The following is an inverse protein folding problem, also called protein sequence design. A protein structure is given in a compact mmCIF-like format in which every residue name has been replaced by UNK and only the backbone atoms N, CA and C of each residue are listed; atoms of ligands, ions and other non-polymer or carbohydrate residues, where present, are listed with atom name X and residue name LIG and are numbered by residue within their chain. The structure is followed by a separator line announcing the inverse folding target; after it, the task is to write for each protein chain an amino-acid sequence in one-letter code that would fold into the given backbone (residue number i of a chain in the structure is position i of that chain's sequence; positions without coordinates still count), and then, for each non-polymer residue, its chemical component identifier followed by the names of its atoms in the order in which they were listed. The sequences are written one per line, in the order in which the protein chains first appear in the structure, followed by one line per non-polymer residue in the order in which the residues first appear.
data_IF_280020590950
#
_entry.id   IF_280020590950
#
_cell.length_a   1.000
_cell.length_b   1.000
_cell.length_c   1.000
_cell.angle_alpha   90.00
_cell.angle_beta   90.00
_cell.angle_gamma   90.00
#
_symmetry.space_group_name_H-M   'P 1'
#
loop_
_entity.id
_entity.type
_entity.pdbx_description
1 polymer ?
#
# COMPACT_ATOMS: atom_id res chain seq x y z
N UNK A 1 -15.75 -1.25 -20.99
CA UNK A 1 -15.45 -1.16 -19.78
C UNK A 1 -14.18 0.35 -20.18
N UNK A 2 -14.55 1.39 -20.01
CA UNK A 2 -13.90 2.71 -20.00
C UNK A 2 -12.78 2.29 -18.91
N UNK A 3 -11.71 2.99 -19.43
CA UNK A 3 -10.16 2.65 -18.86
C UNK A 3 -9.92 4.02 -18.47
N UNK A 4 -10.16 4.62 -16.94
CA UNK A 4 -9.75 5.91 -16.78
C UNK A 4 -8.04 5.99 -16.04
N UNK A 5 -7.03 6.75 -16.25
CA UNK A 5 -5.76 6.98 -16.13
C UNK A 5 -5.23 8.53 -16.05
N UNK A 6 -4.57 8.56 -15.39
CA UNK A 6 -3.76 9.92 -15.27
C UNK A 6 -2.78 10.15 -15.83
N UNK A 7 -2.29 11.56 -16.51
CA UNK A 7 -1.38 11.84 -17.21
C UNK A 7 -0.80 13.32 -15.86
N UNK A 8 0.54 13.13 -15.54
CA UNK A 8 1.14 13.77 -14.91
C UNK A 8 2.38 14.51 -15.59
N UNK A 9 1.85 15.83 -15.69
CA UNK A 9 3.18 16.31 -16.24
C UNK A 9 3.74 17.20 -15.61
N UNK A 10 4.90 16.46 -15.17
CA UNK A 10 6.07 16.88 -14.39
C UNK A 10 6.95 18.97 -15.02
N UNK A 11 6.73 18.47 -16.23
CA UNK A 11 7.64 20.11 -16.92
C UNK A 11 6.78 20.96 -16.60
N UNK A 12 5.10 21.19 -16.73
CA UNK A 12 4.58 22.02 -16.46
C UNK A 12 3.76 22.28 -14.76
N UNK A 13 4.75 21.43 -14.36
CA UNK A 13 4.49 20.91 -12.59
C UNK A 13 4.98 22.73 -11.91
N UNK A 14 4.48 23.84 -11.33
CA UNK A 14 5.37 24.60 -10.33
C UNK A 14 5.28 24.00 -9.35
N UNK A 15 4.42 22.84 -8.33
CA UNK A 15 4.80 22.86 -6.98
C UNK A 15 3.45 23.52 -6.04
N UNK A 16 2.49 24.07 -6.73
CA UNK A 16 1.80 25.00 -5.96
C UNK A 16 1.04 24.48 -4.64
N UNK A 17 1.00 22.90 -4.96
CA UNK A 17 -0.22 22.49 -3.39
C UNK A 17 -1.76 22.59 -4.03
N UNK A 18 -2.16 23.21 -5.15
CA UNK A 18 -3.61 23.44 -5.17
C UNK A 18 -4.28 22.25 -5.10
N UNK A 19 -3.74 20.80 -5.92
CA UNK A 19 -3.80 19.69 -6.30
C UNK A 19 -4.57 18.79 -5.28
N UNK A 20 -3.27 19.00 -4.50
CA UNK A 20 -3.52 18.51 -2.33
C UNK A 20 -4.59 19.28 -1.71
N UNK A 21 -4.16 20.50 -1.48
CA UNK A 21 -5.77 21.08 -1.25
C UNK A 21 -7.33 20.77 -1.39
N UNK A 22 -6.94 20.78 -3.09
CA UNK A 22 -8.33 20.52 -3.69
C UNK A 22 -8.88 19.23 -3.07
N UNK A 23 -8.07 18.31 -2.98
CA UNK A 23 -8.19 16.90 -2.67
C UNK A 23 -8.94 16.84 -1.56
N UNK A 24 -8.10 17.48 -0.48
CA UNK A 24 -8.38 17.57 0.82
C UNK A 24 -9.67 18.23 1.48
N UNK A 25 -10.05 19.41 0.76
CA UNK A 25 -11.30 20.23 0.70
C UNK A 25 -12.58 18.86 -0.15
N UNK A 26 -12.01 18.58 -1.03
CA UNK A 26 -13.38 17.31 -1.70
C UNK A 26 -14.03 16.45 -1.10
N UNK A 27 -12.95 15.94 -0.08
CA UNK A 27 -13.12 14.44 0.51
C UNK A 27 -12.75 14.77 1.92
N UNK A 28 -13.16 15.77 2.89
CA UNK A 28 -12.72 16.34 4.14
C UNK A 28 -11.76 15.18 4.52
N UNK A 29 -10.50 15.23 4.01
CA UNK A 29 -8.90 14.26 3.89
C UNK A 29 -8.18 14.90 5.00
N UNK A 30 -8.48 14.08 6.12
CA UNK A 30 -7.53 14.39 8.08
C UNK A 30 -6.53 14.70 7.45
N UNK A 31 -5.75 15.64 8.94
CA UNK A 31 -4.73 16.52 8.72
C UNK A 31 -3.69 15.24 8.91
N UNK A 32 -2.29 15.21 8.26
CA UNK A 32 -1.17 14.08 8.57
C UNK A 32 -1.36 13.32 7.63
N UNK A 33 -2.51 12.93 6.69
CA UNK A 33 -2.90 11.95 5.52
C UNK A 33 -2.87 12.62 4.35
N UNK A 34 -2.63 12.31 3.04
CA UNK A 34 -3.30 12.85 1.18
C UNK A 34 -3.21 11.86 0.92
N UNK A 35 -4.54 11.50 0.07
CA UNK A 35 -4.70 10.80 -1.69
C UNK A 35 -4.06 11.56 -2.46
N UNK A 36 -3.40 12.45 -2.86
CA UNK A 36 -2.53 13.23 -3.47
C UNK A 36 -1.63 14.19 -2.87
N UNK A 37 -0.41 13.84 -3.33
CA UNK A 37 0.81 15.04 -3.08
C UNK A 37 2.02 15.36 -3.91
N UNK A 38 2.97 16.15 -3.32
CA UNK A 38 4.30 16.64 -4.13
C UNK A 38 5.02 15.94 -3.53
N UNK A 39 6.27 15.62 -4.57
CA UNK A 39 6.83 15.46 -3.86
C UNK A 39 8.56 16.27 -4.86
N UNK A 40 9.17 17.15 -4.40
CA UNK A 40 10.35 17.86 -4.59
C UNK A 40 11.54 17.02 -4.69
N UNK A 41 12.19 17.10 -5.64
CA UNK A 41 13.93 16.68 -5.52
C UNK A 41 14.42 17.39 -6.37
N UNK A 42 15.34 18.05 -5.67
CA UNK A 42 16.68 18.94 -5.82
C UNK A 42 18.10 18.13 -6.41
N UNK A 43 18.21 18.36 -7.75
CA UNK A 43 19.26 18.21 -8.38
C UNK A 43 20.63 18.74 -8.86
N UNK A 44 21.48 18.66 -8.40
CA UNK A 44 23.11 19.43 -9.02
C UNK A 44 23.88 20.39 -8.04
N UNK A 45 24.54 20.89 -7.78
CA UNK A 45 25.63 21.42 -6.67
C UNK A 45 25.48 23.29 -7.54
N UNK A 46 25.61 24.38 -6.28
CA UNK A 46 26.00 25.30 -6.40
C UNK A 46 26.44 25.52 -7.39
N UNK A 47 26.30 26.48 -8.57
CA UNK A 47 25.40 27.20 -8.97
C UNK A 47 24.45 26.78 -9.97
N UNK A 48 24.76 25.66 -10.14
CA UNK A 48 24.30 24.63 -11.46
C UNK A 48 22.99 24.17 -10.43
N UNK A 49 22.08 24.49 -9.69
CA UNK A 49 21.13 23.65 -9.19
C UNK A 49 19.38 23.87 -10.09
N UNK A 50 18.66 22.31 -9.90
CA UNK A 50 17.68 22.57 -10.57
C UNK A 50 16.74 21.81 -9.36
N UNK A 51 15.39 22.40 -9.63
CA UNK A 51 14.45 21.42 -8.64
C UNK A 51 12.95 21.07 -9.32
N UNK A 52 12.71 19.87 -8.92
CA UNK A 52 11.73 18.87 -9.83
C UNK A 52 10.80 18.51 -9.00
N UNK A 53 9.41 18.74 -9.61
CA UNK A 53 8.13 18.83 -8.95
C UNK A 53 7.38 17.82 -10.12
N UNK A 54 6.86 16.90 -8.88
CA UNK A 54 6.47 15.43 -9.44
C UNK A 54 4.82 15.29 -8.14
N UNK A 55 3.88 14.98 -8.91
CA UNK A 55 2.62 14.89 -8.29
C UNK A 55 2.63 13.19 -8.07
N UNK A 56 2.25 12.46 -6.58
CA UNK A 56 2.21 11.49 -6.69
C UNK A 56 1.03 11.03 -5.83
N UNK A 57 0.04 10.09 -5.95
CA UNK A 57 -1.01 9.01 -5.75
C UNK A 57 -0.56 7.97 -6.26
N UNK A 58 -2.27 7.29 -6.22
CA UNK A 58 -2.86 5.98 -6.07
C UNK A 58 -2.47 5.45 -7.94
N UNK A 59 -2.05 4.68 -8.34
CA UNK A 59 -1.29 4.26 -9.52
C UNK A 59 -2.75 4.00 -10.55
N UNK A 60 -3.62 3.56 -9.50
CA UNK A 60 -5.04 2.97 -10.33
C UNK A 60 -4.52 1.50 -11.09
N UNK A 61 -3.97 0.89 -10.61
CA UNK A 61 -3.14 -0.39 -11.62
C UNK A 61 -4.25 -1.18 -11.81
N UNK A 62 -4.01 -1.74 -13.47
CA UNK A 62 -4.80 -2.54 -13.95
C UNK A 62 -4.67 -4.12 -13.27
N UNK A 63 -3.14 -4.85 -12.71
CA UNK A 63 -3.22 -5.65 -11.75
C UNK A 63 -3.14 -5.17 -10.68
N UNK A 64 -3.91 -4.99 -9.47
CA UNK A 64 -4.11 -4.22 -8.26
C UNK A 64 -3.66 -5.11 -7.08
N UNK A 65 -2.34 -5.24 -6.31
CA UNK A 65 -2.20 -6.29 -5.64
C UNK A 65 -2.84 -6.08 -4.63
N UNK A 66 -3.57 -5.04 -3.88
CA UNK A 66 -4.27 -4.50 -3.34
C UNK A 66 -5.27 -4.62 -3.01
N UNK A 67 -6.03 -4.95 -4.19
CA UNK A 67 -7.17 -5.33 -4.40
C UNK A 67 -7.34 -6.92 -4.02
N UNK A 68 -6.66 -7.45 -4.55
CA UNK A 68 -6.22 -9.08 -4.34
C UNK A 68 -6.36 -9.28 -2.51
N UNK A 69 -5.22 -8.87 -1.69
CA UNK A 69 -4.72 -8.98 -0.83
C UNK A 69 -5.80 -8.90 0.21
N UNK A 70 -7.16 -7.68 -0.25
CA UNK A 70 -8.31 -7.75 1.17
C UNK A 70 -8.88 -8.50 1.14
N UNK A 71 -9.29 -9.01 2.10
CA UNK A 71 -9.71 -9.82 2.56
C UNK A 71 -11.56 -9.42 2.94
N UNK A 72 -11.62 -8.60 2.64
CA UNK A 72 -13.30 -8.43 2.84
C UNK A 72 -14.05 -7.49 1.70
N UNK A 73 -13.23 -7.93 0.08
CA UNK A 73 -12.93 -7.27 -1.23
C UNK A 73 -13.68 -5.61 -1.05
N UNK A 74 -12.95 -4.85 0.42
CA UNK A 74 -13.52 -3.70 0.61
C UNK A 74 -12.35 -2.46 -0.20
N UNK A 75 -11.72 -3.30 -1.07
CA UNK A 75 -11.28 -2.79 -2.27
C UNK A 75 -11.42 -3.37 -3.78
N UNK A 76 -11.88 -2.41 -4.69
CA UNK A 76 -12.79 -3.29 -6.38
C UNK A 76 -12.25 -2.49 -7.36
N UNK A 77 -12.68 -2.57 -8.21
CA UNK A 77 -12.78 -2.19 -9.53
C UNK A 77 -13.77 -1.87 -10.12
N UNK A 78 -14.12 -0.22 -10.58
CA UNK A 78 -15.33 -0.17 -11.16
C UNK A 78 -15.31 -0.21 -12.32
N UNK A 79 -16.75 0.40 -12.99
CA UNK A 79 -16.72 -0.34 -14.44
C UNK A 79 -15.83 0.82 -16.04
N UNK A 80 -15.41 1.91 -14.68
CA UNK A 80 -14.57 2.54 -15.67
C UNK A 80 -13.04 2.29 -15.10
N UNK A 81 -12.61 1.10 -14.52
CA UNK A 81 -11.50 0.67 -14.34
C UNK A 81 -10.52 1.33 -13.69
N UNK A 82 -11.78 2.02 -12.75
CA UNK A 82 -10.88 2.90 -11.33
C UNK A 82 -10.77 2.03 -10.18
N UNK A 83 -10.03 1.56 -9.54
CA UNK A 83 -9.68 0.96 -8.34
C UNK A 83 -10.29 1.66 -7.18
N UNK A 84 -11.42 1.17 -6.41
CA UNK A 84 -12.06 1.92 -5.48
C UNK A 84 -11.92 1.68 -4.44
N UNK A 85 -12.76 2.05 -3.20
CA UNK A 85 -12.89 1.54 -1.94
C UNK A 85 -14.12 1.94 -1.21
N UNK A 86 -14.33 0.61 -0.47
CA UNK A 86 -15.81 0.83 0.17
C UNK A 86 -15.32 1.27 1.75
N UNK A 87 -15.60 1.85 1.97
CA UNK A 87 -15.22 2.53 3.76
C UNK A 87 -16.18 0.92 4.43
N UNK A 88 -17.34 0.82 4.32
CA UNK A 88 -18.25 0.20 4.86
C UNK A 88 -17.88 -1.32 5.33
N UNK A 89 -16.90 -1.69 4.13
CA UNK A 89 -16.60 -3.46 4.56
C UNK A 89 -14.87 -3.48 5.26
N UNK A 90 -14.41 -1.95 5.12
CA UNK A 90 -13.14 -2.22 5.17
C UNK A 90 -12.78 -2.44 7.41
N UNK A 91 -12.18 -3.93 7.42
CA UNK A 91 -12.18 -4.14 8.76
C UNK A 91 -10.61 -3.23 9.16
N UNK A 92 -9.81 -2.66 8.71
CA UNK A 92 -8.96 -2.23 8.90
C UNK A 92 -7.69 -2.55 8.97
N UNK A 93 -7.42 -4.32 8.47
CA UNK A 93 -6.13 -4.93 8.29
C UNK A 93 -4.42 -4.47 7.98
N UNK A 94 -4.92 -3.30 7.45
CA UNK A 94 -3.90 -2.74 6.70
C UNK A 94 -2.72 -3.66 5.74
N UNK A 95 -3.94 -4.79 5.81
CA UNK A 95 -3.06 -5.82 4.51
C UNK A 95 -2.26 -4.67 3.24
N UNK A 96 -3.63 -4.09 2.55
CA UNK A 96 -3.30 -3.45 1.30
C UNK A 96 -2.18 -2.62 0.96
N UNK A 97 -2.16 -1.84 2.15
CA UNK A 97 -0.41 -0.65 2.66
C UNK A 97 0.41 -1.69 2.12
N UNK A 98 0.64 -2.93 2.82
CA UNK A 98 1.77 -3.67 2.56
C UNK A 98 2.21 -4.34 1.21
N UNK A 99 0.66 -4.30 0.33
CA UNK A 99 0.87 -4.44 -1.04
C UNK A 99 0.72 -3.33 -1.94
N UNK A 100 0.76 -1.98 -1.44
CA UNK A 100 0.53 -1.09 -2.42
C UNK A 100 2.32 -0.70 -2.61
N UNK A 101 3.00 -1.17 -3.67
CA UNK A 101 4.30 -0.53 -3.84
C UNK A 101 4.67 0.92 -4.09
N UNK A 102 3.01 1.45 -3.72
CA UNK A 102 3.50 3.07 -4.54
C UNK A 102 3.07 3.76 -2.88
N UNK A 103 3.47 3.38 -1.98
CA UNK A 103 2.81 3.70 -0.60
C UNK A 103 1.36 4.59 -0.77
N UNK A 104 0.27 4.43 -1.33
CA UNK A 104 -0.59 5.46 -1.75
C UNK A 104 -2.15 5.22 -0.85
N UNK A 105 -1.97 4.41 -0.26
CA UNK A 105 -2.73 3.73 0.97
C UNK A 105 -2.72 4.25 2.31
N UNK A 106 -3.11 4.94 2.54
CA UNK A 106 -3.33 5.37 4.64
C UNK A 106 -4.50 4.49 5.32
N UNK A 107 -4.47 4.76 6.40
CA UNK A 107 -5.41 4.17 7.82
C UNK A 107 -6.10 5.62 8.01
N UNK A 108 -6.63 6.21 7.92
CA UNK A 108 -7.56 7.56 8.01
C UNK A 108 -7.67 7.33 9.29
N UNK A 109 -6.35 8.52 10.22
CA UNK A 109 -7.00 8.87 11.56
C UNK A 109 -8.20 8.34 12.49
N UNK A 110 -9.30 9.32 11.72
CA UNK A 110 -10.99 9.71 12.29
C UNK A 110 -11.38 8.49 12.50
N UNK A 111 -11.69 7.49 11.11
CA UNK A 111 -12.16 7.12 11.05
C UNK A 111 -11.78 5.28 10.92
N UNK A 112 -10.67 5.25 11.05
CA UNK A 112 -9.94 3.79 11.16
C UNK A 112 -9.89 2.68 10.32
N UNK A 113 -10.25 2.95 9.35
CA UNK A 113 -10.25 2.10 7.75
C UNK A 113 -9.19 2.89 7.09
N UNK A 114 -8.86 2.15 5.81
CA UNK A 114 -7.74 2.44 4.75
C UNK A 114 -8.91 3.30 3.54
N UNK A 115 -7.96 4.47 3.27
CA UNK A 115 -8.34 5.41 2.21
C UNK A 115 -7.25 5.45 1.56
N UNK A 116 -7.63 6.05 -0.11
CA UNK A 116 -6.79 6.50 -0.69
C UNK A 116 -7.30 7.28 -2.28
N UNK A 117 -6.17 7.62 -3.01
CA UNK A 117 -7.11 7.86 -4.63
C UNK A 117 -8.05 7.67 -4.87
N UNK A 118 -9.58 8.09 -4.92
CA UNK A 118 -10.84 7.21 -5.54
C UNK A 118 -10.78 7.73 -6.76
N UNK A 119 -10.01 8.91 -7.27
CA UNK A 119 -10.13 9.20 -8.96
C UNK A 119 -11.25 10.06 -9.01
N UNK A 120 -11.77 10.47 -7.98
CA UNK A 120 -13.04 11.59 -7.43
C UNK A 120 -14.11 10.74 -8.26
N UNK A 121 -13.93 9.53 -8.24
CA UNK A 121 -15.06 8.49 -9.08
C UNK A 121 -16.69 9.23 -8.90
N UNK A 122 -16.87 9.64 -7.46
CA UNK A 122 -18.19 10.12 -7.36
C UNK A 122 -18.47 11.82 -8.49
N UNK A 123 -17.33 12.68 -8.82
CA UNK A 123 -18.21 13.64 -9.72
C UNK A 123 -17.77 13.05 -11.44
N UNK A 124 -16.44 11.76 -11.70
CA UNK A 124 -16.62 11.47 -12.79
C UNK A 124 -18.03 10.86 -13.29
N UNK A 125 -18.59 10.05 -12.50
CA UNK A 125 -20.12 9.42 -12.54
C UNK A 125 -21.23 10.50 -13.11
N UNK A 126 -20.51 11.65 -12.67
CA UNK A 126 -22.24 12.85 -12.99
C UNK A 126 -21.13 13.70 -14.40
N UNK A 127 -20.13 13.21 -14.51
CA UNK A 127 -19.81 13.75 -15.92
C UNK A 127 -19.01 15.09 -15.43
N UNK A 128 -17.93 15.13 -14.06
CA UNK A 128 -17.51 16.30 -14.02
C UNK A 128 -15.75 16.01 -13.62
N UNK A 129 -14.75 16.90 -14.08
CA UNK A 129 -13.91 16.17 -13.92
C UNK A 129 -13.19 15.99 -12.15
N UNK A 130 -12.34 15.26 -11.86
CA UNK A 130 -11.23 15.57 -10.32
C UNK A 130 -10.93 16.61 -10.00
N UNK A 131 -11.33 16.67 -9.14
CA UNK A 131 -11.19 18.10 -8.32
C UNK A 131 -9.73 18.79 -8.50
N UNK A 132 -8.74 17.57 -8.60
CA UNK A 132 -7.54 17.92 -8.80
C UNK A 132 -6.60 18.71 -10.16
N UNK A 133 -7.36 17.81 -11.26
CA UNK A 133 -7.66 18.32 -12.53
C UNK A 133 -8.11 19.96 -12.40
N UNK A 134 -9.41 20.15 -12.18
CA UNK A 134 -9.70 21.51 -12.52
C UNK A 134 -9.12 22.54 -11.57
N UNK A 135 -8.38 22.24 -10.92
CA UNK A 135 -7.77 23.38 -9.96
C UNK A 135 -6.38 23.44 -9.91
N UNK A 136 -6.14 22.59 -11.29
CA UNK A 136 -4.37 22.75 -11.79
C UNK A 136 -3.95 24.06 -12.59
N UNK A 137 -3.73 25.27 -12.17
CA UNK A 137 -3.40 26.28 -12.91
C UNK A 137 -2.45 26.16 -13.98
N UNK A 138 -1.42 25.16 -14.25
CA UNK A 138 -0.80 24.70 -15.56
C UNK A 138 -1.28 23.55 -15.92
N UNK A 139 -2.04 23.36 -15.72
CA UNK A 139 -3.07 21.93 -16.75
C UNK A 139 -2.02 20.95 -16.71
N UNK A 140 -1.35 20.56 -15.53
CA UNK A 140 -0.22 19.94 -15.22
C UNK A 140 -0.94 18.01 -15.12
N UNK A 141 -1.79 18.31 -14.58
CA UNK A 141 -2.82 17.30 -14.42
C UNK A 141 -4.04 16.71 -15.14
N UNK A 142 -4.19 15.53 -15.87
CA UNK A 142 -4.63 15.45 -17.25
C UNK A 142 -5.66 13.96 -17.00
N UNK A 143 -6.99 13.88 -17.35
CA UNK A 143 -7.50 12.64 -17.24
C UNK A 143 -7.38 11.90 -18.48
N UNK A 144 -6.71 10.47 -19.30
CA UNK A 144 -6.26 10.05 -19.62
C UNK A 144 -7.76 9.03 -19.75
N UNK A 145 -8.60 9.07 -20.55
CA UNK A 145 -9.85 8.43 -21.23
C UNK A 145 -8.89 7.27 -22.40
N UNK A 146 -9.31 5.77 -22.17
CA UNK A 146 -8.27 5.11 -22.94
C UNK A 146 -9.50 4.74 -24.62
N UNK A 147 -10.78 5.16 -24.37
CA UNK A 147 -12.09 4.63 -24.73
C UNK A 147 -12.32 5.39 -25.62
N UNK A 148 -11.40 6.97 -25.33
CA UNK A 148 -11.66 8.13 -26.02
C UNK A 148 -10.59 8.59 -26.91
N UNK A 149 -10.56 8.13 -28.27
CA UNK A 149 -9.39 8.04 -29.20
C UNK A 149 -8.83 9.88 -29.63
N UNK A 150 -9.96 10.73 -28.69
CA UNK A 150 -9.86 11.72 -29.78
C UNK A 150 -8.76 12.68 -28.19
N UNK A 151 -9.14 12.40 -27.44
CA UNK A 151 -8.63 12.73 -25.83
C UNK A 151 -6.96 13.18 -25.73
N UNK A 152 -6.52 14.09 -25.46
CA UNK A 152 -5.55 14.59 -25.43
C UNK A 152 -4.35 14.19 -24.84
N UNK A 153 -4.90 13.55 -23.74
CA UNK A 153 -4.12 12.83 -22.82
C UNK A 153 -3.41 11.31 -23.15
N UNK A 154 -4.20 10.75 -23.62
CA UNK A 154 -3.94 9.65 -24.76
C UNK A 154 -3.33 10.07 -25.76
N UNK A 155 -3.29 11.20 -26.50
CA UNK A 155 -2.53 11.27 -27.89
C UNK A 155 -0.94 11.79 -27.48
N UNK A 156 -0.79 11.86 -26.11
CA UNK A 156 0.72 12.51 -25.58
C UNK A 156 1.56 11.31 -25.02
N UNK A 157 0.41 10.45 -24.43
CA UNK A 157 1.58 8.66 -23.96
C UNK A 157 1.77 8.20 -25.51
N UNK A 158 1.06 8.38 -26.24
CA UNK A 158 1.21 7.54 -27.44
C UNK A 158 2.23 8.11 -28.48
N UNK A 159 2.88 9.44 -28.24
CA UNK A 159 3.45 10.15 -28.91
C UNK A 159 4.87 10.05 -28.44
N UNK A 160 4.83 10.16 -26.83
CA UNK A 160 6.22 11.10 -25.86
C UNK A 160 6.48 9.95 -25.52
N UNK A 161 7.87 9.91 -25.00
CA UNK A 161 8.48 9.46 -23.44
C UNK A 161 7.85 9.17 -22.71
N UNK A 162 7.03 8.65 -21.71
CA UNK A 162 6.29 8.58 -20.29
C UNK A 162 6.74 7.80 -19.79
N UNK A 163 7.13 7.76 -18.09
CA UNK A 163 7.62 7.00 -17.38
C UNK A 163 6.71 6.49 -16.39
N UNK A 164 6.34 5.32 -15.69
CA UNK A 164 5.98 4.63 -15.00
C UNK A 164 7.04 4.52 -13.73
N UNK A 165 5.83 4.86 -12.23
CA UNK A 165 6.34 3.76 -11.50
C UNK A 165 6.57 2.59 -10.78
N UNK A 166 7.77 1.80 -10.71
CA UNK A 166 7.81 0.61 -9.88
C UNK A 166 7.27 -0.52 -11.53
N UNK A 167 7.73 -0.07 -12.90
CA UNK A 167 7.76 -1.23 -13.53
C UNK A 167 7.94 -2.72 -13.23
N UNK A 168 9.08 -2.73 -12.67
CA UNK A 168 9.37 -3.71 -12.20
C UNK A 168 8.83 -4.96 -11.53
N UNK A 169 7.63 -3.88 -10.52
CA UNK A 169 6.17 -4.90 -9.93
C UNK A 169 5.69 -4.99 -11.03
N UNK A 170 5.03 -5.28 -12.01
CA UNK A 170 4.34 -5.56 -13.09
C UNK A 170 2.59 -5.55 -12.85
N UNK A 171 2.60 -4.27 -11.83
CA UNK A 171 0.77 -3.91 -11.79
C UNK A 171 0.37 -2.92 -12.97
N UNK A 172 1.23 -2.91 -13.81
CA UNK A 172 0.47 -2.08 -15.08
C UNK A 172 -0.57 -0.52 -14.59
N UNK A 173 0.36 0.09 -14.22
CA UNK A 173 -0.21 1.12 -13.73
C UNK A 173 -0.32 2.08 -14.83
N UNK A 174 -1.77 2.69 -13.89
CA UNK A 174 -2.87 3.99 -15.08
C UNK A 174 -2.03 5.33 -15.08
N UNK A 175 -1.18 5.94 -14.10
CA UNK A 175 -0.84 6.59 -14.29
C UNK A 175 0.59 6.71 -14.65
N UNK A 176 0.66 7.86 -15.76
CA UNK A 176 1.70 7.89 -16.63
C UNK A 176 2.52 9.68 -16.27
N UNK A 177 4.05 9.78 -16.34
CA UNK A 177 4.56 11.03 -15.95
C UNK A 177 5.57 10.98 -17.24
N UNK A 178 5.12 12.24 -17.86
CA UNK A 178 6.37 13.44 -18.80
C UNK A 178 7.24 14.27 -17.72
N UNK A 179 8.17 14.16 -18.14
CA UNK A 179 9.17 14.92 -17.74
C UNK A 179 9.39 14.30 -16.23
N UNK A 180 8.98 13.76 -15.58
CA UNK A 180 9.60 13.18 -14.06
C UNK A 180 10.98 13.18 -14.38
N UNK A 181 11.52 13.63 -13.02
CA UNK A 181 13.28 13.25 -13.03
C UNK A 181 12.78 11.77 -12.43
N UNK A 182 13.84 11.20 -12.43
CA UNK A 182 14.03 9.66 -12.37
C UNK A 182 14.15 9.59 -10.99
N UNK A 183 14.57 10.34 -10.03
CA UNK A 183 15.01 10.25 -8.57
C UNK A 183 13.57 10.76 -7.73
N UNK A 184 12.90 11.47 -8.78
CA UNK A 184 11.39 11.29 -8.24
C UNK A 184 10.70 10.19 -8.35
N UNK A 185 10.68 9.22 -9.13
CA UNK A 185 10.24 8.20 -9.28
C UNK A 185 10.99 7.10 -8.84
N UNK A 186 12.12 6.70 -8.66
CA UNK A 186 12.83 5.77 -7.62
C UNK A 186 13.08 6.32 -6.30
N UNK A 187 12.91 5.81 -5.40
CA UNK A 187 13.27 6.21 -4.17
C UNK A 187 14.87 5.99 -3.83
N UNK A 188 15.52 4.99 -4.80
CA UNK A 188 17.08 4.63 -4.54
C UNK A 188 17.84 5.84 -5.34
N UNK A 189 17.06 6.22 -6.24
CA UNK A 189 18.07 7.27 -6.95
C UNK A 189 18.30 8.89 -6.15
N UNK A 190 17.57 9.20 -4.83
CA UNK A 190 17.44 10.18 -4.45
C UNK A 190 18.61 9.33 -3.14
N UNK A 191 19.37 10.92 -2.23
CA UNK A 191 20.01 10.64 -1.19
C UNK A 191 18.92 10.56 -0.18
N UNK A 192 19.06 8.81 0.36
CA UNK A 192 18.65 8.81 1.73
C UNK A 192 19.32 9.69 2.78
N UNK A 193 18.63 10.42 3.69
CA UNK A 193 19.28 10.93 4.45
C UNK A 193 19.71 9.87 5.50
N UNK A 194 20.72 10.28 5.89
CA UNK A 194 21.89 9.35 7.21
C UNK A 194 20.64 9.21 8.59
N UNK A 195 19.76 9.38 8.35
CA UNK A 195 18.83 9.20 9.39
C UNK A 195 17.98 7.93 9.81
N UNK A 196 18.18 7.33 9.04
CA UNK A 196 18.03 6.31 9.44
C UNK A 196 16.50 5.02 8.64
N UNK A 197 17.23 3.92 7.83
CA UNK A 197 15.45 3.43 7.61
C UNK A 197 15.19 2.43 8.82
N UNK A 198 14.40 2.48 9.05
CA UNK A 198 13.30 1.35 10.12
C UNK A 198 13.27 0.51 10.96
N UNK A 199 14.81 -0.03 11.47
CA UNK A 199 15.60 -0.57 11.83
C UNK A 199 16.91 -0.40 12.48
N UNK A 200 17.96 0.09 12.09
CA UNK A 200 19.50 0.19 12.56
C UNK A 200 19.15 1.61 12.44
N UNK A 201 19.79 2.15 13.88
CA UNK A 201 21.10 3.21 13.73
C UNK A 201 22.18 2.51 12.60
N UNK A 202 22.21 3.28 11.48
CA UNK A 202 23.31 3.68 10.57
C UNK A 202 24.59 3.67 11.06
N UNK A 203 25.36 2.83 11.56
CA UNK A 203 26.65 2.90 12.12
C UNK A 203 27.93 3.13 11.06
N UNK A 204 28.69 4.31 11.37
CA UNK A 204 29.65 5.20 10.46
C UNK A 204 30.13 4.16 9.27
N UNK A 205 29.87 2.82 9.95
CA UNK A 205 30.60 1.65 8.70
C UNK A 205 29.14 0.50 7.67
N UNK A 206 28.19 1.40 7.88
CA UNK A 206 27.11 0.28 7.38
C UNK A 206 27.05 0.45 5.65
N UNK A 207 27.04 -0.89 4.99
CA UNK A 207 27.36 -1.12 3.99
C UNK A 207 25.32 -0.10 3.28
N UNK A 208 25.99 1.28 2.23
CA UNK A 208 25.05 1.83 1.49
C UNK A 208 25.06 0.91 0.23
N UNK A 209 23.64 0.69 -0.39
CA UNK A 209 23.22 0.00 -1.52
C UNK A 209 24.74 1.24 -2.20
N UNK A 210 25.05 0.93 -3.37
CA UNK A 210 25.86 1.56 -4.25
C UNK A 210 24.96 2.66 -4.95
N UNK A 211 24.76 3.71 -5.22
CA UNK A 211 24.70 4.71 -5.74
C UNK A 211 24.50 4.70 -6.93
N UNK A 212 23.71 4.14 -7.96
CA UNK A 212 23.52 3.44 -9.05
C UNK A 212 24.12 4.64 -10.14
N UNK A 213 23.58 5.95 -9.86
CA UNK A 213 24.43 6.81 -10.72
C UNK A 213 25.23 7.86 -10.03
N UNK A 214 26.45 7.94 -10.12
CA UNK A 214 27.92 8.47 -8.78
C UNK A 214 27.71 10.30 -9.35
N UNK A 215 27.16 10.77 -10.59
CA UNK A 215 26.95 11.61 -11.41
C UNK A 215 25.92 12.70 -10.73
N UNK A 216 24.56 12.20 -10.12
CA UNK A 216 23.01 12.81 -10.28
C UNK A 216 23.29 12.91 -8.34
N UNK A 217 23.74 13.83 -7.90
CA UNK A 217 23.39 14.39 -6.29
C UNK A 217 21.89 14.46 -6.33
N UNK A 218 20.64 13.89 -6.30
CA UNK A 218 19.96 14.00 -6.18
C UNK A 218 19.13 13.96 -4.74
N UNK A 219 18.39 15.42 -4.26
CA UNK A 219 17.94 14.98 -3.23
C UNK A 219 16.10 15.36 -2.98
N UNK A 220 15.85 14.36 -2.12
CA UNK A 220 14.22 14.76 -1.86
C UNK A 220 14.11 15.67 -0.65
N UNK A 221 13.44 17.22 -1.24
CA UNK A 221 13.32 18.12 -0.01
C UNK A 221 12.06 18.24 0.58
N UNK A 222 11.35 17.89 -0.43
CA UNK A 222 10.15 17.86 0.59
C UNK A 222 9.01 16.54 -0.26
N UNK A 223 8.48 15.79 0.90
CA UNK A 223 7.79 14.47 0.53
C UNK A 223 6.35 14.96 1.69
N UNK A 224 5.15 13.98 0.91
CA UNK A 224 4.39 14.18 2.51
C UNK A 224 5.17 12.86 3.17
N UNK A 225 4.69 12.96 4.32
CA UNK A 225 5.32 11.87 5.39
C UNK A 225 5.45 10.62 5.21
N UNK A 226 6.23 9.75 5.24
CA UNK A 226 6.17 8.29 5.89
C UNK A 226 5.01 7.97 6.56
N UNK A 227 4.30 6.52 5.89
CA UNK A 227 3.34 6.63 7.09
C UNK A 227 3.61 5.97 8.38
N UNK A 228 2.83 6.26 9.70
CA UNK A 228 3.82 5.78 11.16
C UNK A 228 3.39 4.35 10.60
N UNK A 229 4.87 3.84 11.08
CA UNK A 229 4.68 2.47 11.60
C UNK A 229 3.39 1.74 12.03
N UNK A 230 2.84 1.19 10.81
CA UNK A 230 1.22 0.79 11.21
C UNK A 230 1.33 -0.66 12.03
N UNK A 231 2.53 -1.74 11.94
CA UNK A 231 2.70 -2.75 12.59
C UNK A 231 3.70 -2.64 14.03
N UNK A 232 3.24 -2.32 15.01
CA UNK A 232 4.10 -2.29 16.29
C UNK A 232 4.64 -3.88 17.12
N UNK A 233 4.70 -3.47 17.85
CA UNK A 233 4.77 -4.90 18.87
C UNK A 233 3.81 -6.10 18.53
N UNK A 234 2.59 -5.59 18.19
CA UNK A 234 1.74 -6.90 18.01
C UNK A 234 1.72 -7.73 17.28
N UNK A 235 2.68 -7.53 16.25
CA UNK A 235 3.09 -8.10 15.17
C UNK A 235 4.09 -9.37 15.44
N UNK A 236 5.11 -8.44 16.45
CA UNK A 236 6.17 -9.68 17.45
C UNK A 236 5.18 -10.20 18.40
N UNK A 237 4.25 -9.89 19.05
CA UNK A 237 3.44 -10.60 20.07
C UNK A 237 2.49 -11.74 18.87
N UNK A 238 1.65 -11.71 17.88
CA UNK A 238 1.66 -13.09 17.18
C UNK A 238 2.04 -13.68 16.94
N UNK A 239 3.35 -13.20 16.46
CA UNK A 239 4.45 -14.21 15.90
C UNK A 239 5.20 -15.57 16.78
N UNK A 240 5.30 -14.65 18.06
CA UNK A 240 6.29 -15.59 18.88
C UNK A 240 4.80 -16.66 19.68
N UNK A 241 3.64 -15.74 19.93
CA UNK A 241 2.18 -16.95 20.35
C UNK A 241 1.73 -18.31 19.45
N UNK A 242 2.39 -17.53 18.05
CA UNK A 242 2.25 -18.53 17.19
C UNK A 242 3.41 -19.45 16.84
N UNK A 243 4.69 -19.29 17.10
CA UNK A 243 5.81 -19.99 17.26
C UNK A 243 5.61 -20.85 18.03
N UNK A 244 5.24 -20.43 19.56
CA UNK A 244 4.56 -21.23 20.35
C UNK A 244 3.93 -22.45 20.43
N UNK A 245 2.77 -22.22 20.02
CA UNK A 245 1.83 -23.07 19.61
C UNK A 245 2.33 -24.18 18.88
N UNK A 246 2.74 -23.50 17.95
CA UNK A 246 3.40 -24.97 16.53
C UNK A 246 4.80 -25.21 17.37
N UNK A 247 5.32 -25.14 17.95
CA UNK A 247 6.99 -25.38 18.29
C UNK A 247 7.01 -26.20 19.79
N UNK A 248 5.63 -26.24 20.46
CA UNK A 248 5.30 -27.22 21.29
C UNK A 248 4.55 -28.79 20.74
N UNK A 249 3.76 -28.21 19.40
CA UNK A 249 3.20 -29.39 19.20
C UNK A 249 4.47 -30.29 18.71
N UNK A 250 5.45 -29.78 17.60
CA UNK A 250 6.72 -29.98 17.27
C UNK A 250 7.22 -30.91 18.27
N UNK A 251 7.86 -30.57 18.93
CA UNK A 251 8.01 -31.25 20.41
C UNK A 251 7.50 -32.52 21.00
N UNK A 252 6.27 -32.29 20.74
CA UNK A 252 5.36 -33.78 20.98
C UNK A 252 5.91 -34.65 20.10
N UNK A 253 5.33 -34.32 18.73
CA UNK A 253 5.69 -35.34 17.43
C UNK A 253 6.99 -35.79 17.21
N UNK A 254 7.80 -34.58 17.78
CA UNK A 254 9.49 -35.30 18.21
C UNK A 254 9.71 -36.42 19.53
N UNK A 255 8.90 -36.06 20.46
CA UNK A 255 8.55 -37.23 21.62
C UNK A 255 7.72 -38.76 20.90
N UNK A 256 7.14 -38.70 20.08
CA UNK A 256 6.20 -39.98 19.75
C UNK A 256 7.55 -40.51 18.73
N UNK A 257 8.47 -39.92 17.50
CA UNK A 257 9.42 -40.38 17.13
C UNK A 257 9.91 -41.08 17.78
N UNK A 258 10.81 -40.37 18.79
CA UNK A 258 11.85 -41.28 20.12
C UNK A 258 11.24 -42.08 20.69
N UNK A 259 9.89 -42.49 20.87
CA UNK A 259 8.92 -43.74 21.40
C UNK A 259 9.25 -43.56 22.88
N UNK A 260 8.63 -42.11 22.75
CA UNK A 260 7.69 -42.13 23.94
C UNK A 260 6.65 -41.15 23.97
N UNK A 261 5.64 -42.59 23.10
CA UNK A 261 4.19 -42.26 22.78
C UNK A 261 3.52 -42.64 23.73
N UNK A 262 4.04 -43.72 25.01
CA UNK A 262 3.44 -43.92 26.58
C UNK A 262 3.20 -42.70 27.04
N UNK A 263 3.83 -41.55 27.30
CA UNK A 263 3.73 -40.81 27.81
C UNK A 263 2.51 -39.46 27.95
N UNK A 264 1.47 -40.51 28.09
CA UNK A 264 0.07 -39.84 27.54
C UNK A 264 0.14 -37.98 28.32
N UNK A 265 0.33 -37.82 29.13
CA UNK A 265 0.89 -36.26 29.76
C UNK A 265 1.37 -35.57 29.11
N UNK A 266 2.84 -35.85 28.62
CA UNK A 266 3.96 -35.03 28.37
C UNK A 266 3.63 -35.07 26.64
N UNK A 267 2.89 -36.05 26.03
CA UNK A 267 2.54 -35.82 24.31
C UNK A 267 0.89 -35.39 23.63
N UNK A 268 0.51 -36.38 24.59
CA UNK A 268 -1.14 -36.79 24.15
C UNK A 268 -2.04 -35.14 24.93
N UNK A 269 -1.82 -34.78 26.31
CA UNK A 269 -2.30 -33.77 26.63
C UNK A 269 -2.13 -32.42 27.20
N UNK A 270 -0.63 -32.02 27.19
CA UNK A 270 0.18 -31.02 27.60
C UNK A 270 0.39 -30.32 26.20
N UNK A 271 0.70 -30.90 25.40
CA UNK A 271 0.95 -30.04 24.05
C UNK A 271 0.31 -29.59 23.69
N UNK A 272 -0.95 -30.37 23.47
CA UNK A 272 -2.21 -29.67 22.40
C UNK A 272 -2.99 -28.53 23.67
N UNK A 273 -3.44 -29.08 24.92
CA UNK A 273 -3.21 -27.54 25.72
C UNK A 273 -2.71 -25.86 25.69
N UNK A 274 -1.15 -26.57 25.67
CA UNK A 274 -0.64 -25.27 25.62
C UNK A 274 -0.94 -24.94 24.29
N UNK A 275 -0.51 -25.71 23.06
CA UNK A 275 -0.91 -25.23 21.50
C UNK A 275 -2.01 -24.67 21.52
N UNK A 276 -3.43 -25.04 22.25
CA UNK A 276 -4.65 -24.23 21.74
C UNK A 276 -4.63 -22.70 22.51
N UNK A 277 -3.91 -22.75 23.74
CA UNK A 277 -4.05 -21.56 24.43
C UNK A 277 -3.21 -20.51 24.02
N UNK A 278 -2.23 -21.06 23.22
CA UNK A 278 -1.28 -19.80 22.53
C UNK A 278 -2.16 -19.48 21.30
N UNK A 279 -2.89 -20.36 20.74
CA UNK A 279 -3.38 -20.14 19.06
C UNK A 279 -5.02 -19.60 19.60
N UNK A 280 -5.39 -19.44 21.03
CA UNK A 280 -6.55 -18.75 21.53
C UNK A 280 -5.95 -17.05 21.65
N UNK A 281 -4.59 -17.04 22.44
CA UNK A 281 -4.02 -15.65 22.48
C UNK A 281 -4.08 -15.63 21.49
N UNK A 282 -3.17 -15.97 20.21
CA UNK A 282 -2.46 -15.29 18.76
C UNK A 282 -4.24 -15.08 18.18
N UNK A 283 -5.22 -15.65 18.36
CA UNK A 283 -6.42 -15.21 17.50
C UNK A 283 -6.94 -13.65 18.41
N UNK A 284 -6.92 -13.76 19.75
CA UNK A 284 -7.12 -12.27 20.56
C UNK A 284 -6.29 -11.48 19.99
N UNK A 285 -4.98 -11.75 19.78
CA UNK A 285 -3.92 -10.54 18.85
C UNK A 285 -4.42 -9.84 17.78
N UNK A 286 -4.47 -10.71 17.21
CA UNK A 286 -4.85 -10.84 15.58
C UNK A 286 -6.00 -9.86 15.44
N UNK A 287 -7.58 -10.09 16.21
CA UNK A 287 -8.41 -9.50 16.24
C UNK A 287 -8.26 -7.87 16.89
N UNK A 288 -7.59 -8.07 18.04
CA UNK A 288 -7.61 -6.72 18.58
C UNK A 288 -6.42 -5.39 18.00
N UNK A 289 -5.42 -6.11 16.94
CA UNK A 289 -4.97 -5.26 15.59
C UNK A 289 -5.28 -4.49 14.60
N UNK A 290 -6.73 -5.69 14.30
CA UNK A 290 -7.34 -4.52 13.80
C UNK A 290 -7.89 -3.44 14.13
N UNK A 291 -8.25 -2.19 12.95
CA UNK A 291 -8.26 -1.24 13.20
C UNK A 291 -10.19 -0.95 13.86
N UNK A 292 -10.75 -1.46 13.17
CA UNK A 292 -12.20 -1.72 13.45
C UNK A 292 -12.66 -3.56 13.51
N UNK A 293 -12.15 -3.83 15.42
CA UNK A 293 -12.01 -5.13 15.35
C UNK A 293 -13.85 -5.86 15.39
N UNK A 294 -14.88 -4.68 15.70
CA UNK A 294 -16.35 -4.87 15.60
C UNK A 294 -16.79 -5.47 14.17
N UNK A 295 -15.77 -5.66 13.35
CA UNK A 295 -16.18 -5.84 11.91
C UNK A 295 -15.14 -7.01 11.38
N UNK A 296 -15.08 -7.40 13.13
CA UNK A 296 -13.93 -8.99 12.36
C UNK A 296 -14.94 -10.52 11.70
N UNK A 297 -15.96 -10.41 11.66
CA UNK A 297 -16.84 -11.32 11.56
C UNK A 297 -17.26 -10.98 9.95
N UNK A 298 -16.61 -10.11 8.97
CA UNK A 298 -16.83 -9.57 7.43
C UNK A 298 -15.45 -10.77 7.18
N UNK A 299 -14.89 -11.31 7.71
CA UNK A 299 -14.04 -12.21 7.08
C UNK A 299 -14.32 -13.36 6.66
N UNK A 300 -15.38 -13.68 7.64
CA UNK A 300 -16.31 -15.18 7.26
C UNK A 300 -17.44 -14.64 6.51
N UNK A 301 -18.47 -13.37 6.08
CA UNK A 301 -19.73 -13.24 5.78
C UNK A 301 -19.19 -12.48 4.58
N UNK A 302 -17.98 -12.06 4.14
CA UNK A 302 -18.23 -11.04 3.08
C UNK A 302 -16.65 -11.19 2.68
N UNK A 303 -16.15 -12.55 2.90
CA UNK A 303 -14.64 -13.03 2.49
C UNK A 303 -14.53 -13.24 1.03
N UNK A 304 -13.14 -12.08 0.48
CA UNK A 304 -12.68 -12.13 -0.97
C UNK A 304 -12.44 -13.25 -1.13
N UNK A 305 -12.83 -14.29 -2.46
CA UNK A 305 -12.21 -15.21 -2.71
C UNK A 305 -10.87 -15.23 -3.48
N UNK A 306 -10.81 -14.24 -3.60
CA UNK A 306 -8.94 -13.90 -4.34
C UNK A 306 -8.24 -14.00 -3.61
N UNK A 307 -8.49 -13.49 -2.02
CA UNK A 307 -7.42 -13.46 -0.98
C UNK A 307 -6.89 -14.54 -1.06
N UNK A 308 -5.64 -14.65 -0.76
CA UNK A 308 -4.89 -15.96 -0.65
C UNK A 308 -5.18 -16.01 1.03
N UNK A 309 -5.11 -14.65 2.12
CA UNK A 309 -5.38 -15.04 3.34
C UNK A 309 -7.28 -15.80 3.41
N UNK A 310 -7.89 -15.34 2.91
CA UNK A 310 -9.45 -16.17 2.99
C UNK A 310 -9.19 -17.58 2.41
N UNK A 311 -8.22 -17.75 1.40
CA UNK A 311 -8.61 -19.11 0.96
C UNK A 311 -7.68 -20.21 1.70
N UNK A 312 -6.42 -19.21 2.34
CA UNK A 312 -5.71 -20.19 3.44
C UNK A 312 -6.79 -20.75 4.35
N UNK A 313 -7.74 -19.51 5.07
CA UNK A 313 -8.30 -19.39 6.20
C UNK A 313 -9.44 -20.20 5.94
N UNK A 314 -10.37 -20.60 4.73
CA UNK A 314 -11.02 -21.88 4.72
C UNK A 314 -10.29 -23.02 5.09
N UNK A 315 -9.23 -23.09 3.89
CA UNK A 315 -8.40 -24.44 3.73
C UNK A 315 -8.24 -25.41 5.42
N UNK A 316 -7.70 -24.05 6.40
CA UNK A 316 -7.11 -24.50 7.67
C UNK A 316 -8.52 -24.67 8.09
N UNK A 317 -9.39 -24.27 8.12
CA UNK A 317 -10.75 -24.13 9.05
C UNK A 317 -11.30 -25.65 8.20
N UNK A 318 -11.45 -26.12 7.51
CA UNK A 318 -12.22 -27.23 6.61
C UNK A 318 -10.73 -28.32 7.52
N UNK A 319 -9.86 -28.28 7.28
CA UNK A 319 -8.66 -29.06 7.71
C UNK A 319 -8.39 -29.67 9.40
N UNK A 320 -8.74 -28.36 10.30
CA UNK A 320 -9.26 -28.38 11.50
C UNK A 320 -10.37 -29.04 11.57
N UNK A 321 -11.77 -28.88 10.72
CA UNK A 321 -13.13 -29.53 10.80
C UNK A 321 -13.52 -31.11 11.06
N UNK A 322 -11.86 -31.40 10.00
CA UNK A 322 -12.33 -33.21 9.58
C UNK A 322 -11.19 -33.92 10.60
N UNK A 323 -10.40 -33.07 10.86
CA UNK A 323 -9.16 -33.70 12.43
C UNK A 323 -9.80 -33.93 13.56
#
# INVERSE_FOLDING_TARGET
MTKLGFLLDSDGCIGCHACTVACKSEHDVPLGVNRTWLKYVETGEFPSTARHFTVMRCNHCDDAPCMTICPTSALHRTDNGVVDFDTALCIGCKGCMNACPYDAIYINPETNVANKCNFCNHRVEVGLEPACVVVCPTHSIKVIDFDDVDNEARKIIGREDVAVRSPEQNTNPKVYYRGANQAALDPLRSRIPADGLIWADTTPNHPTPPHIDAGVIARTTYTTGSHPLTWKGKVSGYLVTKAIAAGVMLVAALMVLMGHSGEQAAVGVVPPMIGGAFLAVTGVLLIADLKRPERFYFLITKGNSSSWLVKGAYILGAYAAVM
#
